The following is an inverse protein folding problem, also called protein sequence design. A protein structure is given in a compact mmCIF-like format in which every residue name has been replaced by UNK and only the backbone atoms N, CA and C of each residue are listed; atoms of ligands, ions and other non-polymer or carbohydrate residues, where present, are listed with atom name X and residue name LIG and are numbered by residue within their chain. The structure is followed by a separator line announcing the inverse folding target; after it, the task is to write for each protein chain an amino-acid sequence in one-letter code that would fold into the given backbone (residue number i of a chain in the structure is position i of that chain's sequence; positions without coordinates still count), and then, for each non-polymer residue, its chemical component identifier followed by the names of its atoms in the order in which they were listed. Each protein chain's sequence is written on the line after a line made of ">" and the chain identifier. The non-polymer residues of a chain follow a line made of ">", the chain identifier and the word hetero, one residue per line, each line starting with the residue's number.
data_IF_583656675793
#
_entry.id   IF_583656675793
#
_cell.length_a   1.000
_cell.length_b   1.000
_cell.length_c   1.000
_cell.angle_alpha   90.00
_cell.angle_beta   90.00
_cell.angle_gamma   90.00
#
_symmetry.space_group_name_H-M   'P 1'
#
loop_
_entity.id
_entity.type
_entity.pdbx_description
1 polymer ?
#
# COMPACT_ATOMS: atom_id res chain seq x y z
N UNK A 1 8.88 -8.64 -36.24
CA UNK A 1 7.59 -9.56 -34.94
C UNK A 1 8.38 -8.80 -33.43
N UNK A 2 9.31 -7.90 -33.17
CA UNK A 2 10.16 -7.12 -32.15
C UNK A 2 9.13 -6.26 -31.50
N UNK A 3 8.44 -5.22 -32.83
CA UNK A 3 7.88 -3.83 -32.38
C UNK A 3 6.51 -4.27 -31.51
N UNK A 4 5.82 -5.54 -32.23
CA UNK A 4 4.20 -5.64 -31.37
C UNK A 4 4.46 -6.07 -29.72
N UNK A 5 5.91 -6.58 -29.50
CA UNK A 5 6.14 -6.86 -28.18
C UNK A 5 6.37 -5.90 -27.16
N UNK A 6 7.61 -5.29 -27.57
CA UNK A 6 7.88 -4.31 -27.09
C UNK A 6 6.75 -3.14 -26.80
N UNK A 7 5.63 -3.07 -27.79
CA UNK A 7 4.56 -2.53 -27.79
C UNK A 7 3.85 -2.61 -26.76
N UNK A 8 4.00 -3.85 -26.51
CA UNK A 8 2.81 -4.49 -25.73
C UNK A 8 3.27 -4.49 -23.72
N UNK A 9 5.25 -4.22 -23.87
CA UNK A 9 5.34 -4.12 -22.20
C UNK A 9 4.87 -2.34 -22.07
N UNK A 10 5.25 -1.51 -23.18
CA UNK A 10 5.09 -0.20 -22.77
C UNK A 10 3.91 0.16 -22.20
N UNK A 11 2.91 -0.82 -22.92
CA UNK A 11 1.53 -0.63 -22.52
C UNK A 11 1.21 -0.82 -21.04
N UNK A 12 2.13 -2.05 -20.97
CA UNK A 12 1.93 -2.41 -19.31
C UNK A 12 2.46 -1.79 -18.82
N UNK A 13 3.55 -1.41 -18.89
CA UNK A 13 4.38 -0.06 -18.18
C UNK A 13 3.35 0.92 -17.45
N UNK A 14 3.12 1.51 -18.29
CA UNK A 14 2.34 2.87 -18.57
C UNK A 14 1.05 2.67 -17.49
N UNK A 15 0.48 1.00 -17.82
CA UNK A 15 -0.59 0.90 -16.70
C UNK A 15 0.07 0.78 -15.65
N UNK A 16 0.74 -0.26 -15.06
CA UNK A 16 1.10 -0.68 -13.88
C UNK A 16 2.08 0.94 -13.26
N UNK A 17 2.85 1.90 -13.95
CA UNK A 17 3.45 2.87 -13.24
C UNK A 17 1.77 3.60 -13.22
N UNK A 18 1.20 4.17 -14.13
CA UNK A 18 -0.54 4.57 -12.98
C UNK A 18 -1.57 4.47 -11.68
N UNK A 19 -1.09 2.99 -12.01
CA UNK A 19 -2.01 2.49 -10.98
C UNK A 19 -0.70 2.96 -9.74
N UNK A 20 0.45 2.72 -9.90
CA UNK A 20 1.40 2.98 -8.97
C UNK A 20 1.64 4.12 -8.25
N UNK A 21 1.25 5.11 -9.14
CA UNK A 21 1.07 6.61 -8.58
C UNK A 21 -0.22 7.01 -8.00
N UNK A 22 -1.58 6.13 -8.58
CA UNK A 22 -2.50 6.38 -7.72
C UNK A 22 -2.33 5.71 -6.69
N UNK A 23 -2.17 4.52 -6.29
CA UNK A 23 -1.97 4.39 -4.71
C UNK A 23 -1.36 4.92 -3.73
N UNK A 24 -0.36 6.09 -4.28
CA UNK A 24 0.06 6.91 -3.36
C UNK A 24 -0.87 8.12 -3.13
N UNK A 25 -1.92 8.39 -4.14
CA UNK A 25 -2.98 9.61 -4.17
C UNK A 25 -3.63 9.16 -3.17
N UNK A 26 -4.06 7.42 -3.01
CA UNK A 26 -5.47 6.98 -2.20
C UNK A 26 -4.93 6.69 -0.64
N UNK A 27 -3.50 6.44 -0.18
CA UNK A 27 -2.92 6.29 0.61
C UNK A 27 -2.61 7.67 1.42
N UNK A 28 -2.50 8.62 0.84
CA UNK A 28 -2.59 10.17 1.38
C UNK A 28 -4.00 10.21 1.95
N UNK A 29 -4.94 10.18 0.84
CA UNK A 29 -5.99 10.54 1.50
C UNK A 29 -6.42 9.31 2.64
N UNK A 30 -6.46 8.33 2.64
CA UNK A 30 -6.52 7.62 3.75
C UNK A 30 -6.17 8.19 5.17
N UNK A 31 -4.89 8.56 5.38
CA UNK A 31 -3.79 9.66 6.43
C UNK A 31 -4.53 10.87 6.48
N UNK A 32 -5.35 11.65 5.35
CA UNK A 32 -5.65 12.82 5.73
C UNK A 32 -6.99 12.22 6.73
N UNK A 33 -7.67 11.09 6.21
CA UNK A 33 -9.61 10.98 6.87
C UNK A 33 -9.17 10.30 7.90
N UNK A 34 -8.06 9.71 8.32
CA UNK A 34 -7.40 9.19 9.68
C UNK A 34 -7.24 10.68 10.76
N UNK A 35 -6.52 11.32 10.01
CA UNK A 35 -6.33 12.78 10.68
C UNK A 35 -7.79 13.34 11.19
N UNK A 36 -8.23 13.68 10.17
CA UNK A 36 -9.55 14.14 10.23
C UNK A 36 -10.56 13.68 11.60
N UNK A 37 -10.78 11.86 10.94
CA UNK A 37 -11.97 11.40 12.09
C UNK A 37 -10.98 11.40 13.39
N UNK A 38 -9.85 10.51 13.22
CA UNK A 38 -9.37 10.74 14.74
C UNK A 38 -9.44 12.01 15.70
N UNK A 39 -9.09 13.28 15.13
CA UNK A 39 -9.29 14.58 15.60
C UNK A 39 -10.67 14.72 16.16
N UNK A 40 -11.90 14.18 14.90
CA UNK A 40 -13.14 14.49 15.54
C UNK A 40 -13.37 13.49 16.93
N UNK A 41 -13.15 12.34 17.02
CA UNK A 41 -13.71 11.97 18.05
C UNK A 41 -12.74 11.58 19.05
N UNK A 42 -11.74 12.34 18.87
CA UNK A 42 -10.66 12.89 20.31
C UNK A 42 -11.86 13.85 21.05
N UNK A 43 -11.24 14.98 20.25
CA UNK A 43 -11.92 16.69 20.60
C UNK A 43 -12.94 16.89 20.92
N UNK A 44 -13.95 16.55 19.73
CA UNK A 44 -15.34 16.83 19.67
C UNK A 44 -16.52 15.66 20.68
N UNK A 45 -16.24 14.82 20.21
CA UNK A 45 -16.58 13.30 20.91
C UNK A 45 -16.66 12.78 22.25
N UNK A 46 -15.01 12.89 22.51
CA UNK A 46 -14.38 12.52 23.73
C UNK A 46 -14.05 11.08 23.87
N UNK A 47 -14.27 10.61 22.68
CA UNK A 47 -14.16 8.74 22.45
C UNK A 47 -13.00 7.94 22.45
N UNK A 48 -11.99 8.48 23.21
CA UNK A 48 -10.48 8.03 23.03
C UNK A 48 -10.34 6.64 22.75
N UNK A 49 -10.80 5.70 23.19
CA UNK A 49 -10.69 4.14 22.87
C UNK A 49 -11.03 4.09 21.58
N UNK A 50 -12.40 4.62 21.43
CA UNK A 50 -12.93 4.36 19.97
C UNK A 50 -12.64 4.64 19.04
N UNK A 51 -11.80 6.32 19.40
CA UNK A 51 -10.33 7.12 18.41
C UNK A 51 -9.13 6.50 17.86
N UNK A 52 -8.42 5.92 19.00
CA UNK A 52 -7.60 4.50 18.69
C UNK A 52 -7.87 3.68 17.87
N UNK A 53 -8.77 2.82 17.82
CA UNK A 53 -9.35 1.59 17.37
C UNK A 53 -9.60 1.96 15.90
N UNK A 54 -10.52 2.99 16.10
CA UNK A 54 -10.77 3.79 14.22
C UNK A 54 -9.38 3.94 13.83
N UNK A 55 -8.43 4.81 14.11
CA UNK A 55 -7.02 4.67 14.00
C UNK A 55 -6.25 3.79 13.35
N UNK A 56 -5.98 2.67 14.62
CA UNK A 56 -5.78 1.58 14.24
C UNK A 56 -6.06 0.76 12.78
N UNK A 57 -7.50 0.63 12.64
CA UNK A 57 -7.60 -0.13 11.57
C UNK A 57 -8.07 1.00 10.15
N UNK A 58 -7.59 1.95 10.27
CA UNK A 58 -7.61 2.90 8.71
C UNK A 58 -5.85 2.58 9.00
N UNK A 59 -5.04 2.57 9.95
CA UNK A 59 -3.46 2.13 9.57
C UNK A 59 -3.18 1.13 9.03
N UNK A 60 -4.25 -0.29 9.22
CA UNK A 60 -4.09 -1.28 8.54
C UNK A 60 -4.85 -1.57 6.86
N UNK A 61 -5.51 -0.92 7.10
CA UNK A 61 -6.42 -0.60 6.04
C UNK A 61 -5.05 0.18 4.62
N UNK A 62 -4.08 1.13 5.22
CA UNK A 62 -3.47 1.89 4.31
C UNK A 62 -1.90 0.99 4.31
N UNK A 63 -1.77 -0.26 5.00
CA UNK A 63 -0.65 -1.45 4.75
C UNK A 63 -1.36 -2.35 3.81
N UNK A 64 -2.60 -2.39 3.54
CA UNK A 64 -2.72 -3.36 2.66
C UNK A 64 -2.89 -2.61 1.30
N UNK A 65 -3.31 -1.13 1.11
CA UNK A 65 -3.05 -0.42 0.19
C UNK A 65 -1.24 -0.28 -0.44
N UNK A 66 -0.88 -0.11 0.47
CA UNK A 66 0.74 -0.42 -0.03
C UNK A 66 1.34 -2.03 -0.18
N UNK A 67 1.00 -2.50 0.37
CA UNK A 67 0.72 -4.00 0.05
C UNK A 67 0.49 -4.36 -1.54
N UNK A 68 -0.21 -3.47 -1.88
CA UNK A 68 -0.80 -4.11 -3.44
C UNK A 68 0.09 -2.92 -4.09
N UNK A 69 0.35 -1.79 -4.10
CA UNK A 69 1.34 -1.00 -4.57
C UNK A 69 2.88 -1.65 -4.88
N UNK A 70 3.30 -2.30 -3.63
CA UNK A 70 4.65 -3.01 -3.52
C UNK A 70 4.85 -4.33 -5.06
N UNK A 71 3.25 -4.58 -4.65
CA UNK A 71 3.14 -6.18 -5.78
C UNK A 71 3.07 -5.58 -7.17
N UNK A 72 2.22 -4.62 -7.40
CA UNK A 72 2.72 -3.60 -8.92
C UNK A 72 4.30 -3.03 -9.11
N UNK A 73 5.10 -2.58 -7.68
CA UNK A 73 6.16 -1.92 -8.47
C UNK A 73 7.47 -3.49 -8.36
N UNK A 74 7.09 -4.93 -7.83
CA UNK A 74 7.67 -5.93 -8.44
C UNK A 74 7.84 -6.08 -10.03
N UNK A 75 6.54 -6.15 -10.64
CA UNK A 75 6.41 -6.25 -11.77
C UNK A 75 6.82 -5.30 -12.89
N UNK A 76 6.50 -4.02 -12.24
CA UNK A 76 7.04 -2.77 -12.80
C UNK A 76 8.63 -2.83 -13.50
N UNK A 77 9.22 -3.11 -12.20
CA UNK A 77 10.94 -3.53 -12.44
C UNK A 77 11.20 -4.31 -13.68
N UNK A 78 10.42 -5.61 -13.07
CA UNK A 78 10.51 -6.42 -14.22
C UNK A 78 10.27 -6.38 -15.70
N UNK A 79 9.12 -5.29 -15.55
CA UNK A 79 8.70 -4.75 -17.35
C UNK A 79 10.31 -4.18 -17.70
N UNK A 80 10.69 -2.98 -16.88
CA UNK A 80 11.84 -2.32 -16.81
C UNK A 80 12.99 -2.92 -17.37
N UNK A 81 13.54 -4.32 -16.72
CA UNK A 81 14.52 -4.60 -17.01
C UNK A 81 14.55 -5.56 -18.65
N UNK A 82 12.84 -5.72 -19.13
CA UNK A 82 12.90 -6.40 -19.96
C UNK A 82 13.08 -5.59 -20.96
N UNK A 83 12.68 -4.07 -20.80
CA UNK A 83 13.11 -3.18 -22.25
C UNK A 83 13.85 -2.26 -22.25
N UNK A 84 15.16 -2.39 -20.83
CA UNK A 84 16.58 -2.03 -21.16
C UNK A 84 17.50 -3.17 -21.69
N UNK A 85 16.84 -4.17 -22.01
CA UNK A 85 17.66 -5.08 -22.54
C UNK A 85 18.59 -5.71 -21.61
N UNK A 86 18.71 -5.61 -20.56
CA UNK A 86 19.32 -6.21 -19.52
C UNK A 86 18.98 -7.67 -19.18
N UNK A 87 17.81 -8.03 -19.08
CA UNK A 87 17.16 -9.62 -19.29
C UNK A 87 16.63 -10.03 -20.43
N UNK A 88 17.38 -11.51 -21.00
CA UNK A 88 16.04 -12.22 -21.86
C UNK A 88 15.17 -12.33 -21.79
N UNK A 89 14.03 -12.33 -22.58
CA UNK A 89 12.68 -12.01 -22.68
C UNK A 89 11.64 -13.40 -21.76
N UNK A 90 11.97 -13.50 -20.45
CA UNK A 90 11.60 -14.15 -19.72
C UNK A 90 10.17 -14.86 -19.55
N UNK A 91 9.64 -13.66 -19.49
CA UNK A 91 8.12 -13.54 -18.66
C UNK A 91 7.37 -12.49 -19.89
N UNK A 92 6.46 -13.02 -20.60
CA UNK A 92 5.53 -12.81 -21.22
C UNK A 92 5.17 -11.17 -21.14
N UNK A 93 4.68 -10.40 -21.29
CA UNK A 93 3.55 -9.22 -21.23
C UNK A 93 2.45 -9.60 -20.81
N UNK A 94 1.54 -8.46 -19.76
CA UNK A 94 0.43 -8.65 -19.48
C UNK A 94 0.37 -9.85 -18.66
N UNK A 95 1.05 -10.71 -18.08
CA UNK A 95 0.98 -11.62 -17.12
C UNK A 95 0.71 -11.28 -15.66
N UNK A 96 0.42 -10.02 -14.97
CA UNK A 96 0.74 -9.88 -13.67
C UNK A 96 -0.10 -10.54 -13.00
N UNK A 97 -1.60 -10.85 -12.88
CA UNK A 97 -2.32 -11.93 -12.38
C UNK A 97 -2.04 -13.16 -12.26
N UNK A 98 -1.69 -13.87 -13.42
CA UNK A 98 -1.27 -15.17 -13.36
C UNK A 98 0.36 -15.52 -12.60
N UNK A 99 0.97 -14.57 -13.04
CA UNK A 99 2.42 -14.26 -12.44
C UNK A 99 2.21 -14.62 -10.37
N UNK A 100 1.35 -13.48 -10.06
CA UNK A 100 0.77 -12.89 -9.05
C UNK A 100 0.39 -14.52 -8.28
N UNK A 101 -0.53 -15.35 -8.99
CA UNK A 101 -1.37 -16.73 -8.79
C UNK A 101 -0.53 -17.78 -8.41
N UNK A 102 0.89 -17.80 -9.26
CA UNK A 102 2.18 -18.59 -9.03
C UNK A 102 2.87 -18.76 -7.54
N UNK A 103 3.19 -17.27 -7.33
CA UNK A 103 4.05 -16.85 -6.70
C UNK A 103 3.17 -16.36 -4.93
N UNK A 104 2.04 -16.38 -5.26
CA UNK A 104 1.42 -16.25 -4.25
C UNK A 104 1.94 -16.95 -2.73
N UNK A 105 2.33 -16.16 -1.45
CA UNK A 105 2.80 -17.00 -0.45
C UNK A 105 1.11 -17.25 0.13
N UNK A 106 1.09 -18.45 0.89
CA UNK A 106 0.41 -19.08 1.95
C UNK A 106 -0.56 -17.82 2.52
N UNK A 107 -1.56 -17.85 3.70
CA UNK A 107 -2.19 -17.60 4.12
C UNK A 107 -1.41 -16.66 5.24
N UNK A 108 -0.67 -16.82 6.22
CA UNK A 108 0.99 -16.93 6.71
C UNK A 108 1.89 -15.77 5.85
N UNK A 109 1.97 -16.12 5.40
CA UNK A 109 2.98 -15.17 4.34
C UNK A 109 2.15 -14.02 3.87
N UNK A 110 1.17 -13.87 4.16
CA UNK A 110 -0.27 -13.05 3.29
C UNK A 110 -0.11 -11.82 4.35
N UNK A 111 -0.30 -12.27 5.27
CA UNK A 111 -0.31 -11.54 6.57
C UNK A 111 0.66 -10.57 6.82
N UNK A 112 1.84 -11.37 7.01
CA UNK A 112 3.33 -11.31 7.30
C UNK A 112 3.46 -10.01 6.21
N UNK A 113 3.01 -9.86 5.49
CA UNK A 113 2.97 -9.02 4.03
C UNK A 113 2.28 -7.62 4.07
N UNK A 114 1.02 -8.16 4.66
CA UNK A 114 0.45 -6.48 5.21
C UNK A 114 0.59 -6.17 6.77
N UNK A 115 1.39 -6.83 7.16
CA UNK A 115 2.38 -5.92 8.52
C UNK A 115 3.10 -5.60 8.13
N UNK A 116 4.25 -6.07 7.31
CA UNK A 116 5.60 -5.56 7.23
C UNK A 116 5.37 -4.56 6.11
N UNK A 117 4.73 -3.87 5.68
CA UNK A 117 4.14 -3.32 5.05
C UNK A 117 3.18 -1.73 5.57
N UNK A 118 2.39 -2.32 6.71
CA UNK A 118 1.74 -1.36 8.25
C UNK A 118 2.75 -0.75 8.76
N UNK A 119 3.85 -1.21 8.90
CA UNK A 119 4.75 -1.21 9.42
C UNK A 119 6.24 -0.35 8.73
N UNK A 120 6.05 0.14 7.56
CA UNK A 120 6.88 0.98 6.83
C UNK A 120 7.05 2.10 7.05
N UNK A 121 8.15 3.19 7.72
CA UNK A 121 8.00 4.15 8.46
C UNK A 121 7.50 5.54 7.84
N UNK A 122 7.35 5.31 6.36
CA UNK A 122 6.52 6.59 5.67
C UNK A 122 4.90 5.97 5.92
N UNK A 123 3.90 4.89 6.63
CA UNK A 123 2.91 4.07 6.71
C UNK A 123 3.21 4.68 7.98
N UNK A 124 3.60 4.12 9.27
CA UNK A 124 3.38 3.63 10.53
C UNK A 124 3.81 5.11 10.99
N UNK A 125 4.75 6.28 10.69
CA UNK A 125 4.59 7.42 11.42
C UNK A 125 3.24 8.26 11.55
N UNK A 126 2.25 8.53 10.47
CA UNK A 126 1.00 9.33 10.42
C UNK A 126 0.34 8.78 11.77
N UNK A 127 0.20 7.53 11.26
CA UNK A 127 -0.88 6.55 12.74
C UNK A 127 -0.78 6.31 13.48
N UNK A 128 1.04 6.08 14.11
CA UNK A 128 0.60 5.66 15.55
C UNK A 128 1.33 6.73 16.04
N UNK A 129 1.16 7.84 15.73
CA UNK A 129 1.09 9.19 16.62
C UNK A 129 -0.04 9.50 16.88
N UNK A 130 -1.41 9.10 16.02
CA UNK A 130 -2.75 9.01 16.30
C UNK A 130 -3.09 8.21 17.30
N UNK A 131 -2.42 7.01 17.20
CA UNK A 131 -3.08 5.96 18.31
C UNK A 131 -2.40 6.49 19.62
N UNK A 132 -1.37 6.61 19.58
CA UNK A 132 -0.17 6.99 20.47
C UNK A 132 -0.99 8.58 21.36
N UNK A 133 -2.05 9.23 20.88
CA UNK A 133 -2.64 10.24 21.24
C UNK A 133 -3.84 9.95 21.89
N UNK A 134 -4.06 9.46 21.01
CA UNK A 134 -5.66 8.78 21.39
C UNK A 134 -5.64 7.99 22.93
N UNK A 135 -4.28 7.05 23.31
CA UNK A 135 -4.16 6.82 24.17
C UNK A 135 -3.77 7.64 25.22
N UNK A 136 -3.11 8.78 25.31
CA UNK A 136 -2.77 9.82 26.25
C UNK A 136 -3.87 10.14 26.98
N UNK A 137 -4.29 10.88 26.05
CA UNK A 137 -5.82 11.55 26.25
C UNK A 137 -6.90 10.49 27.18
N UNK A 138 -6.87 9.54 27.30
CA UNK A 138 -7.78 8.29 27.43
C UNK A 138 -7.37 7.91 28.95
N UNK A 139 -6.10 8.05 28.95
CA UNK A 139 -5.17 7.75 30.30
C UNK A 139 -4.81 9.06 31.28
N UNK A 140 -4.91 9.96 31.15
CA UNK A 140 -4.79 11.53 31.55
C UNK A 140 -6.02 11.84 31.53
N UNK A 141 -7.21 11.84 31.01
CA UNK A 141 -8.62 12.23 31.21
C UNK A 141 -8.55 13.97 30.92
N UNK A 142 -7.65 14.49 29.93
CA UNK A 142 -8.12 15.94 29.66
C UNK A 142 -8.90 15.89 28.61
#
# INVERSE_FOLDING_TARGET
>A
MTSGKESSYQAEWMLLQNQYDSYEKFSLLIKLTNVVVTAYLLFALQVDFWAALVAATLWLQDGIWKTWQSRINARLLEVEAVLSSEYPDTAAPMQYNQRWLQLRPGMMGMVKEYLRNALAPTVAYPHMVLVVLSGLVGVCGV
#
